data_IF_859090447662
#
_entry.id   IF_859090447662
#
_cell.length_a   1.000
_cell.length_b   1.000
_cell.length_c   1.000
_cell.angle_alpha   90.00
_cell.angle_beta   90.00
_cell.angle_gamma   90.00
#
_symmetry.space_group_name_H-M   'P 1'
#
loop_
_entity.id
_entity.type
_entity.pdbx_description
1 polymer ?
#
# COMPACT_ATOMS: atom_id res chain seq x y z
N UNK A 1 -7.38 -4.52 9.28
CA UNK A 1 -7.84 -5.76 8.06
C UNK A 1 -6.29 -6.57 8.54
N UNK A 2 -6.61 -8.11 9.01
CA UNK A 2 -5.26 -8.45 8.89
C UNK A 2 -5.54 -10.05 8.06
N UNK A 3 -5.16 -10.53 6.86
CA UNK A 3 -4.50 -11.31 6.18
C UNK A 3 -4.23 -12.58 7.28
N UNK A 4 -5.06 -13.82 7.56
CA UNK A 4 -4.31 -15.06 8.15
C UNK A 4 -4.47 -15.77 7.86
N UNK A 5 -4.07 -16.53 6.67
CA UNK A 5 -4.32 -18.02 6.29
C UNK A 5 -2.86 -18.81 6.45
N UNK A 6 -2.99 -20.25 7.09
CA UNK A 6 -2.13 -20.95 7.28
C UNK A 6 -1.51 -21.95 6.53
N UNK A 7 -2.05 -21.96 5.41
CA UNK A 7 -2.92 -23.30 4.42
C UNK A 7 -2.94 -22.71 2.86
N UNK A 8 -3.73 -21.99 2.64
CA UNK A 8 -3.93 -21.51 1.20
C UNK A 8 -4.03 -19.56 1.45
N UNK A 9 -3.32 -19.16 -0.32
CA UNK A 9 -3.45 -18.04 -0.01
C UNK A 9 -5.14 -16.88 0.37
N UNK A 10 -5.09 -15.76 0.53
CA UNK A 10 -6.60 -14.91 0.71
C UNK A 10 -7.15 -14.67 -0.85
N UNK A 11 -7.56 -15.20 -1.89
CA UNK A 11 -7.52 -14.55 -2.80
C UNK A 11 -9.03 -13.62 -2.80
N UNK A 12 -9.21 -12.94 -3.98
CA UNK A 12 -10.69 -12.34 -4.01
C UNK A 12 -11.39 -11.86 -3.08
N UNK A 13 -10.45 -11.00 -2.13
CA UNK A 13 -10.56 -10.29 -1.11
C UNK A 13 -11.18 -8.24 -2.01
N UNK A 14 -12.04 -7.90 -1.55
CA UNK A 14 -12.32 -6.50 -1.76
C UNK A 14 -12.73 -5.58 -0.81
N UNK A 15 -12.02 -4.93 -0.71
CA UNK A 15 -12.23 -3.83 0.59
C UNK A 15 -12.06 -2.18 -0.14
N UNK A 16 -12.97 -1.80 -0.42
CA UNK A 16 -13.74 -0.80 -1.11
C UNK A 16 -14.36 0.10 -0.25
N UNK A 17 -14.16 1.51 -0.40
CA UNK A 17 -15.18 2.86 0.38
C UNK A 17 -15.11 2.59 1.89
N UNK A 18 -14.18 2.77 2.23
CA UNK A 18 -13.90 2.39 3.96
C UNK A 18 -13.08 3.82 4.18
N UNK A 19 -13.26 4.37 5.44
CA UNK A 19 -12.50 5.33 6.23
C UNK A 19 -11.78 4.31 7.55
N UNK A 20 -10.28 4.54 6.73
CA UNK A 20 -9.70 3.93 8.34
C UNK A 20 -8.58 5.05 8.95
N UNK A 21 -9.37 5.18 9.97
CA UNK A 21 -8.73 6.87 10.85
C UNK A 21 -7.97 6.52 12.21
N UNK A 22 -7.62 6.95 12.56
CA UNK A 22 -6.99 6.58 14.05
C UNK A 22 -6.59 5.43 14.64
N UNK A 23 -6.08 4.42 14.18
CA UNK A 23 -5.79 3.37 14.73
C UNK A 23 -4.58 3.42 15.09
N UNK A 24 -4.14 3.42 16.60
CA UNK A 24 -3.05 3.06 17.47
C UNK A 24 -2.13 4.25 17.63
N UNK A 25 -2.38 5.17 17.32
CA UNK A 25 -0.88 6.44 16.26
C UNK A 25 0.16 6.02 17.82
N UNK A 26 1.14 6.11 17.90
CA UNK A 26 2.71 5.30 18.69
C UNK A 26 2.83 4.04 18.42
N UNK A 27 2.45 3.21 17.48
CA UNK A 27 2.40 1.57 17.63
C UNK A 27 3.13 1.33 15.77
N UNK A 28 3.11 0.33 15.60
CA UNK A 28 3.82 -0.69 14.44
C UNK A 28 2.56 -1.23 13.83
N UNK A 29 0.95 -0.38 14.16
CA UNK A 29 0.11 -1.35 14.04
C UNK A 29 -0.41 -0.62 12.31
N UNK A 30 -0.83 -1.54 11.46
CA UNK A 30 -1.30 -1.34 10.56
C UNK A 30 -2.70 -1.52 10.06
N UNK A 31 -3.44 0.01 9.29
CA UNK A 31 -4.88 -0.74 8.74
C UNK A 31 -4.89 -1.92 8.22
N UNK A 32 -3.90 -2.12 7.48
CA UNK A 32 -4.01 -3.67 6.52
C UNK A 32 -2.56 -3.93 6.66
N UNK A 33 -2.78 -5.77 7.24
CA UNK A 33 -1.80 -6.45 6.97
C UNK A 33 -2.04 -7.67 6.34
N UNK A 34 -0.51 -8.33 6.35
CA UNK A 34 -0.60 -9.85 6.57
C UNK A 34 0.39 -10.14 7.65
N UNK A 35 -0.32 -10.88 9.24
CA UNK A 35 0.32 -10.90 10.51
C UNK A 35 1.11 -12.39 10.08
N UNK A 36 0.22 -13.07 9.27
CA UNK A 36 0.75 -14.80 9.83
C UNK A 36 1.70 -15.58 8.35
N UNK A 37 1.79 -14.92 7.77
CA UNK A 37 2.31 -15.79 6.37
C UNK A 37 3.68 -15.46 5.69
N UNK A 38 4.57 -16.30 5.67
CA UNK A 38 5.55 -16.25 4.09
C UNK A 38 5.45 -17.39 2.89
N UNK A 39 4.07 -17.36 2.95
CA UNK A 39 3.33 -18.03 1.87
C UNK A 39 2.00 -17.76 1.23
N UNK A 40 1.23 -17.52 2.64
CA UNK A 40 -0.33 -16.95 2.38
C UNK A 40 -0.09 -15.45 2.00
N UNK A 41 -0.36 -15.34 0.53
CA UNK A 41 -0.18 -13.71 0.25
C UNK A 41 -1.62 -13.54 -0.16
N UNK A 42 -1.96 -12.27 0.51
CA UNK A 42 -3.75 -11.78 -0.53
C UNK A 42 -3.22 -11.54 -2.05
N UNK A 43 -4.24 -12.78 -3.07
CA UNK A 43 -3.88 -13.01 -4.49
C UNK A 43 -5.39 -12.30 -5.19
N UNK A 44 -4.97 -11.42 -6.22
CA UNK A 44 -6.38 -10.67 -6.51
C UNK A 44 -7.18 -10.42 -6.02
N UNK A 45 -6.88 -9.52 -5.10
CA UNK A 45 -7.41 -8.57 -4.15
C UNK A 45 -8.21 -7.09 -4.84
N UNK A 46 -8.69 -6.61 -4.34
CA UNK A 46 -8.89 -5.47 -4.67
C UNK A 46 -9.44 -4.31 -3.51
N UNK A 47 -8.51 -3.64 -3.17
CA UNK A 47 -8.62 -2.48 -2.59
C UNK A 47 -8.46 -1.22 -3.39
N UNK A 48 -10.12 -0.40 -3.14
CA UNK A 48 -10.05 0.54 -3.68
C UNK A 48 -11.07 1.83 -2.83
N UNK A 49 -11.03 2.96 -3.15
CA UNK A 49 -11.83 3.81 -2.86
C UNK A 49 -11.63 4.21 -1.24
N UNK A 50 -10.78 3.88 -0.41
CA UNK A 50 -10.43 4.14 0.97
C UNK A 50 -9.88 5.23 1.10
N UNK A 51 -10.05 5.78 2.05
CA UNK A 51 -9.52 6.56 2.70
C UNK A 51 -8.37 6.37 3.62
N UNK A 52 -7.01 6.57 3.79
CA UNK A 52 -6.50 6.35 4.90
C UNK A 52 -6.02 7.62 5.52
N UNK A 53 -5.64 7.99 6.82
CA UNK A 53 -5.88 8.90 7.50
C UNK A 53 -5.36 8.69 9.30
N UNK A 54 -3.87 9.46 9.52
CA UNK A 54 -3.91 9.12 10.94
C UNK A 54 -3.95 7.89 11.83
N UNK A 55 -3.24 7.15 11.06
CA UNK A 55 -2.39 5.80 11.42
C UNK A 55 -0.93 6.12 11.17
N UNK A 56 -0.38 5.46 12.03
CA UNK A 56 1.28 4.84 12.09
C UNK A 56 1.58 4.36 10.78
N UNK A 57 0.99 2.88 10.68
CA UNK A 57 0.69 2.44 9.00
C UNK A 57 -0.48 2.17 8.43
N UNK A 58 -0.43 2.45 7.21
CA UNK A 58 -1.65 2.25 6.36
C UNK A 58 -1.61 1.04 5.56
N UNK A 59 -0.87 0.48 4.84
CA UNK A 59 -0.69 -0.82 4.08
C UNK A 59 0.79 -1.45 4.39
N UNK A 60 0.77 -2.05 4.85
CA UNK A 60 2.10 -2.52 5.34
C UNK A 60 1.99 -4.64 5.02
N UNK A 61 2.52 -4.72 3.98
CA UNK A 61 2.38 -6.06 3.86
C UNK A 61 3.73 -7.00 3.86
N UNK A 62 4.76 -6.49 4.37
CA UNK A 62 6.45 -6.95 4.35
C UNK A 62 6.12 -7.64 5.50
N UNK A 63 6.80 -9.57 5.00
CA UNK A 63 7.22 -9.29 4.19
C UNK A 63 6.81 -10.09 2.69
N UNK A 64 5.87 -9.93 2.55
CA UNK A 64 4.99 -11.51 2.04
C UNK A 64 4.15 -10.15 0.54
N UNK A 65 3.67 -9.17 0.75
CA UNK A 65 3.21 -8.43 -0.01
C UNK A 65 1.62 -8.94 -0.56
N UNK A 66 1.13 -8.28 -1.50
CA UNK A 66 -0.50 -8.39 -2.33
C UNK A 66 0.37 -9.58 -3.90
N UNK A 67 -0.79 -10.23 -4.34
CA UNK A 67 -0.22 -10.69 -5.52
C UNK A 67 -0.94 -10.87 -6.53
N UNK A 68 -0.70 -10.10 -7.55
CA UNK A 68 -1.35 -10.02 -8.84
C UNK A 68 -2.96 -9.70 -8.50
N UNK A 69 -2.80 -8.42 -7.88
CA UNK A 69 -3.79 -7.60 -7.15
C UNK A 69 -4.18 -5.98 -7.90
N UNK A 70 -4.89 -5.73 -7.31
CA UNK A 70 -5.28 -4.15 -8.31
C UNK A 70 -5.67 -3.24 -6.58
N UNK A 71 -4.70 -2.15 -6.51
CA UNK A 71 -4.69 -1.13 -5.36
C UNK A 71 -4.79 0.14 -6.03
N UNK A 72 -6.35 0.90 -6.20
CA UNK A 72 -6.68 1.82 -7.06
C UNK A 72 -7.44 2.98 -6.38
N UNK A 73 -7.48 4.52 -6.59
CA UNK A 73 -8.50 5.53 -6.40
C UNK A 73 -8.38 5.37 -4.41
N UNK A 74 -7.22 5.12 -4.45
CA UNK A 74 -7.35 5.15 -2.44
C UNK A 74 -6.46 6.74 -2.15
N UNK A 75 -6.84 7.22 -1.05
CA UNK A 75 -5.94 8.18 -0.86
C UNK A 75 -5.54 8.03 0.48
N UNK A 76 -4.35 8.40 0.59
CA UNK A 76 -3.01 8.03 1.53
C UNK A 76 -2.53 9.79 2.02
N UNK A 77 -3.35 10.24 3.68
CA UNK A 77 -2.93 11.48 3.46
C UNK A 77 -1.33 11.16 4.10
N UNK A 78 -0.78 12.39 3.99
CA UNK A 78 0.74 12.57 4.64
C UNK A 78 1.42 12.29 5.95
N UNK A 79 0.26 12.32 6.91
CA UNK A 79 0.26 12.65 8.26
C UNK A 79 0.86 11.41 8.94
N UNK A 80 2.07 11.30 9.54
CA UNK A 80 2.70 10.69 10.98
C UNK A 80 3.10 9.59 10.63
N UNK A 81 2.38 8.46 9.42
CA UNK A 81 2.80 7.40 9.16
C UNK A 81 4.01 7.30 8.71
N UNK A 82 4.44 6.15 9.81
CA UNK A 82 5.96 5.50 8.72
C UNK A 82 6.31 4.23 7.70
N UNK A 83 4.86 3.55 7.51
CA UNK A 83 4.94 3.53 6.61
C UNK A 83 3.41 3.35 5.57
N UNK A 84 3.62 4.36 4.29
CA UNK A 84 2.40 4.50 3.68
C UNK A 84 1.81 3.46 2.90
N UNK A 85 2.37 3.01 2.05
CA UNK A 85 2.10 1.41 1.78
C UNK A 85 3.44 0.89 0.99
N UNK A 86 3.66 -0.17 2.31
CA UNK A 86 4.98 -1.33 1.75
C UNK A 86 4.26 -2.47 1.51
N UNK A 87 4.54 -2.62 0.03
CA UNK A 87 3.99 -3.67 -1.07
C UNK A 87 5.48 -4.53 -0.61
N UNK A 88 6.13 -5.05 -0.19
CA UNK A 88 7.67 -5.79 0.23
C UNK A 88 6.89 -7.39 -0.15
N UNK A 89 8.10 -8.00 -1.08
CA UNK A 89 7.07 -9.42 -1.10
C UNK A 89 6.22 -9.39 -2.29
N UNK A 90 5.67 -8.21 -2.48
CA UNK A 90 4.46 -8.26 -3.35
C UNK A 90 4.62 -8.79 -4.64
N UNK A 91 4.07 -9.30 -5.80
CA UNK A 91 4.40 -9.78 -7.01
C UNK A 91 2.96 -9.04 -8.56
N UNK A 92 3.38 -8.53 -9.62
CA UNK A 92 2.84 -8.10 -10.30
C UNK A 92 1.49 -7.61 -10.15
N UNK A 93 1.31 -6.60 -9.20
CA UNK A 93 0.39 -5.93 -8.84
C UNK A 93 0.19 -4.60 -9.81
N UNK A 94 -1.14 -3.96 -9.93
CA UNK A 94 -1.45 -2.71 -10.57
C UNK A 94 -1.52 -1.45 -9.45
N UNK A 95 -1.03 -0.73 -9.03
CA UNK A 95 -1.06 0.33 -8.16
C UNK A 95 -1.50 1.57 -8.97
N UNK A 96 -2.54 2.28 -8.58
CA UNK A 96 -2.71 3.17 -9.66
C UNK A 96 -3.90 4.15 -9.60
N UNK A 97 -3.80 5.38 -9.87
CA UNK A 97 -5.43 6.44 -9.62
C UNK A 97 -5.19 6.41 -7.78
N UNK A 98 -4.33 6.40 -6.97
CA UNK A 98 -4.28 6.76 -5.92
C UNK A 98 -3.75 8.00 -5.55
N UNK A 99 -4.40 8.63 -4.51
CA UNK A 99 -3.42 9.96 -3.87
C UNK A 99 -2.52 9.58 -2.79
N UNK A 100 -1.33 9.70 -3.16
CA UNK A 100 -0.08 9.54 -2.37
C UNK A 100 0.10 10.38 -1.72
N UNK A 101 -0.10 10.89 -0.46
CA UNK A 101 0.79 12.50 0.18
C UNK A 101 1.61 11.90 1.02
N UNK A 102 2.41 12.90 1.05
CA UNK A 102 3.78 12.68 1.10
C UNK A 102 4.89 12.60 0.04
N UNK A 103 5.69 12.15 0.40
CA UNK A 103 7.23 12.11 -0.38
C UNK A 103 7.25 10.60 -1.28
N UNK A 104 6.81 10.65 -2.38
CA UNK A 104 6.66 9.21 -3.56
C UNK A 104 8.16 8.45 -3.15
N UNK A 105 8.18 8.26 -2.34
CA UNK A 105 9.49 7.15 -2.36
C UNK A 105 9.58 6.50 -1.06
N UNK A 106 10.93 5.26 -1.90
CA UNK A 106 10.56 4.10 0.16
C UNK A 106 10.96 4.96 1.25
N UNK A 107 11.67 5.93 1.37
CA UNK A 107 12.23 7.32 2.43
C UNK A 107 10.77 8.11 3.33
N UNK A 108 9.49 7.95 2.01
CA UNK A 108 7.94 8.04 2.33
C UNK A 108 7.31 7.19 2.74
N UNK A 109 7.85 6.15 2.90
CA UNK A 109 6.84 4.77 3.11
C UNK A 109 6.26 4.20 2.28
N UNK A 110 6.76 4.16 1.06
CA UNK A 110 6.15 3.46 -0.56
C UNK A 110 6.79 3.00 -0.94
N UNK A 111 6.89 1.26 -1.04
CA UNK A 111 7.78 0.45 -1.35
C UNK A 111 6.72 -0.43 -2.33
N UNK A 112 7.27 -0.29 -3.51
CA UNK A 112 7.08 -1.85 -4.33
C UNK A 112 7.14 -3.18 -4.20
N UNK A 113 6.76 -4.07 -5.01
CA UNK A 113 6.54 -5.52 -4.67
C UNK A 113 7.49 -5.64 -6.76
N UNK A 114 8.11 -6.82 -6.24
CA UNK A 114 8.61 -7.75 -7.52
C UNK A 114 7.60 -7.69 -9.10
N UNK A 115 7.93 -6.71 -10.21
CA UNK A 115 7.19 -6.88 -11.50
C UNK A 115 5.60 -6.29 -11.29
N UNK A 116 5.75 -5.00 -10.21
CA UNK A 116 4.83 -4.45 -9.89
C UNK A 116 4.63 -2.71 -10.89
N UNK A 117 3.62 -2.19 -11.33
CA UNK A 117 3.39 -1.32 -11.87
C UNK A 117 2.54 -0.19 -10.77
N UNK A 118 3.45 0.74 -10.93
CA UNK A 118 2.67 1.84 -9.97
C UNK A 118 2.44 3.14 -10.39
N UNK A 119 2.67 2.86 -11.79
CA UNK A 119 2.17 4.35 -12.79
C UNK A 119 1.26 4.35 -12.73
N UNK A 120 0.80 5.81 -12.84
CA UNK A 120 -0.23 7.28 -12.54
C UNK A 120 -1.01 6.74 -11.12
N UNK A 121 0.22 7.04 -10.33
CA UNK A 121 -0.55 8.09 -8.93
C UNK A 121 -0.84 9.15 -8.97
N UNK A 122 -1.23 10.14 -8.03
CA UNK A 122 -0.99 11.22 -7.94
C UNK A 122 -0.08 11.55 -6.64
N UNK A 123 1.01 12.13 -6.55
CA UNK A 123 1.58 12.68 -5.29
C UNK A 123 1.71 14.48 -5.05
N UNK A 124 1.75 14.34 -4.01
CA UNK A 124 2.53 16.04 -3.39
C UNK A 124 3.74 16.14 -3.02
N UNK A 125 4.44 15.43 -2.93
CA UNK A 125 5.75 15.29 -2.85
C UNK A 125 6.66 13.98 -4.01
N UNK A 126 7.52 14.44 -4.80
CA UNK A 126 8.10 13.95 -5.40
C UNK A 126 9.62 14.30 -5.19
N UNK A 127 10.46 13.56 -4.75
CA UNK A 127 11.88 14.07 -4.47
C UNK A 127 13.10 13.91 -5.49
N UNK A 128 12.78 13.68 -6.50
CA UNK A 128 13.85 13.68 -7.42
C UNK A 128 13.23 13.83 -8.97
N UNK A 129 11.22 13.75 -8.87
CA UNK A 129 11.20 14.03 -10.39
C UNK A 129 10.35 15.08 -10.77
N UNK A 130 10.30 15.88 -11.79
CA UNK A 130 9.77 16.93 -11.54
C UNK A 130 7.78 17.16 -11.39
N UNK A 131 7.68 18.31 -9.81
CA UNK A 131 6.87 18.93 -9.78
C UNK A 131 5.79 17.84 -8.97
N UNK A 132 4.70 18.00 -8.05
CA UNK A 132 3.46 17.59 -7.97
C UNK A 132 2.47 17.17 -9.14
N UNK A 133 2.44 16.01 -9.40
CA UNK A 133 1.35 15.44 -10.22
C UNK A 133 1.30 13.99 -10.74
N UNK A 134 1.10 13.41 -11.10
CA UNK A 134 1.30 12.11 -11.43
C UNK A 134 2.16 11.50 -11.90
N UNK A 135 2.79 10.40 -11.03
CA UNK A 135 3.85 9.76 -11.08
C UNK A 135 3.81 8.57 -12.21
N UNK A 136 5.26 8.56 -12.80
CA UNK A 136 5.43 7.63 -13.91
C UNK A 136 6.75 7.23 -13.27
N UNK A 137 7.03 7.24 -12.21
CA UNK A 137 8.17 5.64 -11.80
C UNK A 137 7.76 5.24 -10.88
N UNK A 138 8.11 3.70 -10.29
CA UNK A 138 7.70 2.72 -9.60
C UNK A 138 8.83 3.07 -8.52
N UNK A 139 8.24 3.16 -7.01
CA UNK A 139 9.11 3.37 -6.11
C UNK A 139 10.05 2.10 -6.10
N UNK A 140 10.99 2.03 -5.67
CA UNK A 140 12.08 0.94 -5.59
C UNK A 140 11.72 -0.36 -4.77
N UNK A 141 11.66 -1.17 -5.27
CA UNK A 141 11.12 -2.45 -4.68
C UNK A 141 11.95 -2.93 -3.41
N UNK A 142 11.06 -3.34 -2.53
CA UNK A 142 12.07 -3.92 -1.25
C UNK A 142 12.12 -5.23 -1.53
#
# INVERSE_FOLDING_TARGET
IDFQSNIAGNPLCTIRNNTFYAFDPGTTAACIKCSASGIDQPGLALIEHNTFMGCDNYIDMNPSGFKNSVIRYNTFHAATADENFDNTGGTDCQVYGNAMGGVYTNAGGYVAGSGDDWSGNMSEAVGTESAHGWTYTVPAAG
#
